data_IF_365633900580
#
_entry.id   IF_365633900580
#
_cell.length_a   1.000
_cell.length_b   1.000
_cell.length_c   1.000
_cell.angle_alpha   90.00
_cell.angle_beta   90.00
_cell.angle_gamma   90.00
#
_symmetry.space_group_name_H-M   'P 1'
#
loop_
_entity.id
_entity.type
_entity.pdbx_description
1 polymer ?
#
# COMPACT_ATOMS: atom_id res chain seq x y z
N UNK A 1 -8.04 -8.42 -14.11
CA UNK A 1 -9.51 -9.23 -13.31
C UNK A 1 -8.37 -9.36 -11.68
N UNK A 2 -8.51 -8.72 -10.99
CA UNK A 2 -7.61 -9.16 -10.02
C UNK A 2 -8.30 -9.97 -8.92
N UNK A 3 -7.50 -11.30 -9.11
CA UNK A 3 -7.58 -12.41 -8.59
C UNK A 3 -6.70 -13.27 -8.23
N UNK A 4 -6.10 -12.31 -7.25
CA UNK A 4 -5.30 -13.06 -6.40
C UNK A 4 -6.01 -13.68 -4.79
N UNK A 5 -6.86 -14.67 -5.21
CA UNK A 5 -7.32 -14.77 -3.35
C UNK A 5 -6.21 -15.49 -1.97
N UNK A 6 -5.36 -14.52 -1.85
CA UNK A 6 -4.85 -14.30 -0.92
C UNK A 6 -4.48 -13.11 0.16
N UNK A 7 -5.78 -13.63 1.18
CA UNK A 7 -6.04 -12.64 2.38
C UNK A 7 -6.40 -11.26 1.95
N UNK A 8 -7.43 -11.03 0.89
CA UNK A 8 -8.01 -9.91 1.16
C UNK A 8 -8.90 -9.66 2.70
N UNK A 9 -8.56 -8.57 3.34
CA UNK A 9 -9.19 -8.67 4.41
C UNK A 9 -10.60 -7.57 4.01
N UNK A 10 -11.31 -8.50 4.68
CA UNK A 10 -12.90 -7.53 4.27
C UNK A 10 -12.81 -6.13 4.27
N UNK A 11 -12.19 -5.73 5.69
CA UNK A 11 -11.72 -4.30 6.12
C UNK A 11 -11.66 -3.34 4.52
N UNK A 12 -10.57 -3.91 4.02
CA UNK A 12 -10.02 -3.04 2.82
C UNK A 12 -10.92 -2.91 1.54
N UNK A 13 -11.81 -3.91 1.26
CA UNK A 13 -12.85 -3.72 0.50
C UNK A 13 -13.77 -3.12 0.95
N UNK A 14 -14.39 -3.13 2.32
CA UNK A 14 -15.51 -2.51 2.86
C UNK A 14 -15.31 -1.07 3.08
N UNK A 15 -13.64 -0.62 3.27
CA UNK A 15 -13.42 0.85 3.07
C UNK A 15 -13.48 1.42 2.11
N UNK A 16 -13.08 0.91 0.78
CA UNK A 16 -13.36 1.11 -0.86
C UNK A 16 -14.52 2.10 -1.12
N UNK A 17 -14.91 3.57 -1.64
CA UNK A 17 -16.05 4.13 -1.59
C UNK A 17 -15.18 4.62 -3.74
N UNK A 18 -15.79 3.73 -4.57
CA UNK A 18 -15.58 3.96 -5.84
C UNK A 18 -16.13 5.69 -6.42
N UNK A 19 -15.14 6.41 -7.15
CA UNK A 19 -15.89 7.25 -7.25
C UNK A 19 -16.16 7.25 -9.24
N UNK A 20 -17.12 7.58 -9.71
CA UNK A 20 -17.19 7.57 -11.35
C UNK A 20 -17.66 9.14 -12.01
N UNK A 21 -15.94 9.86 -12.19
CA UNK A 21 -15.84 11.43 -12.61
C UNK A 21 -16.71 11.32 -13.99
N UNK A 22 -16.62 10.40 -14.79
CA UNK A 22 -16.68 9.98 -16.34
C UNK A 22 -18.42 9.50 -16.36
N UNK A 23 -19.02 9.50 -15.00
CA UNK A 23 -20.46 9.14 -15.15
C UNK A 23 -20.55 7.30 -14.76
N UNK A 24 -21.51 7.21 -14.15
CA UNK A 24 -21.57 5.16 -13.66
C UNK A 24 -21.91 4.32 -14.44
N UNK A 25 -22.02 4.97 -15.93
CA UNK A 25 -21.96 3.79 -17.20
C UNK A 25 -20.29 3.42 -17.33
N UNK A 26 -19.76 4.05 -17.04
CA UNK A 26 -17.96 3.95 -17.10
C UNK A 26 -17.17 3.66 -15.93
N UNK A 27 -15.65 2.59 -16.21
CA UNK A 27 -15.02 2.34 -14.77
C UNK A 27 -14.86 3.16 -13.79
N UNK A 28 -14.31 3.02 -12.72
CA UNK A 28 -14.31 4.28 -12.13
C UNK A 28 -12.90 5.20 -12.29
N UNK A 29 -12.75 6.29 -11.81
CA UNK A 29 -11.65 6.96 -11.82
C UNK A 29 -10.56 7.35 -10.93
N UNK A 30 -11.46 7.42 -9.73
CA UNK A 30 -11.19 6.72 -8.86
C UNK A 30 -11.34 6.83 -7.08
N UNK A 31 -10.30 6.45 -5.97
CA UNK A 31 -10.77 5.64 -4.91
C UNK A 31 -10.58 6.65 -3.87
N UNK A 32 -12.35 6.63 -2.84
CA UNK A 32 -11.74 7.04 -1.53
C UNK A 32 -12.07 6.42 -0.53
N UNK A 33 -11.57 6.30 0.67
CA UNK A 33 -11.43 5.95 1.92
C UNK A 33 -12.64 6.40 2.66
N UNK A 34 -13.24 5.55 2.96
CA UNK A 34 -14.45 5.66 4.14
C UNK A 34 -14.18 6.02 5.70
N UNK A 35 -14.08 7.44 6.04
CA UNK A 35 -13.76 8.02 6.72
C UNK A 35 -14.16 7.28 8.13
N UNK A 36 -14.98 6.70 8.57
CA UNK A 36 -15.72 5.70 9.37
C UNK A 36 -14.96 4.26 9.83
N UNK A 37 -14.24 4.46 8.57
CA UNK A 37 -13.15 2.87 8.65
C UNK A 37 -12.02 3.23 8.81
N UNK A 38 -11.34 4.65 8.76
CA UNK A 38 -9.45 4.64 8.55
C UNK A 38 -9.18 4.22 9.63
N UNK A 39 -9.68 4.69 11.16
CA UNK A 39 -8.83 4.07 12.13
C UNK A 39 -8.39 2.46 12.36
N UNK A 40 -9.80 1.40 11.84
CA UNK A 40 -9.37 0.75 11.88
C UNK A 40 -8.59 -0.26 10.41
N UNK A 41 -8.55 0.40 9.51
CA UNK A 41 -8.15 0.12 8.39
C UNK A 41 -6.58 0.60 8.78
N UNK A 42 -6.36 1.84 8.76
CA UNK A 42 -5.20 2.41 7.92
C UNK A 42 -3.98 3.16 9.48
N UNK A 43 -4.87 3.56 10.76
CA UNK A 43 -4.47 4.42 12.30
C UNK A 43 -4.76 2.98 13.17
N UNK A 44 -4.80 2.11 13.22
CA UNK A 44 -5.31 0.46 14.35
C UNK A 44 -5.01 1.08 15.20
N UNK A 45 -3.43 1.43 15.29
CA UNK A 45 -2.09 1.53 16.53
C UNK A 45 -2.31 2.94 16.31
N UNK A 46 -2.87 4.31 16.11
CA UNK A 46 -2.42 5.98 15.87
C UNK A 46 -3.27 6.34 17.04
N UNK A 47 -2.91 7.33 17.30
CA UNK A 47 -3.60 8.18 18.30
C UNK A 47 -4.60 8.61 17.76
N UNK A 48 -5.88 9.01 18.60
CA UNK A 48 -7.15 9.68 17.95
C UNK A 48 -7.12 11.38 17.24
N UNK A 49 -5.95 11.53 17.46
CA UNK A 49 -5.64 13.17 16.82
C UNK A 49 -5.17 13.26 15.59
N UNK A 50 -4.28 11.76 14.99
CA UNK A 50 -3.65 11.33 13.80
C UNK A 50 -4.84 10.88 12.95
N UNK A 51 -6.17 9.99 13.73
CA UNK A 51 -7.11 9.89 12.64
C UNK A 51 -8.28 11.12 12.63
N UNK A 52 -8.28 12.16 13.22
CA UNK A 52 -8.63 13.26 13.06
C UNK A 52 -8.45 13.93 11.80
N UNK A 53 -6.96 14.57 12.08
CA UNK A 53 -6.49 15.19 11.04
C UNK A 53 -6.33 14.48 9.57
N UNK A 54 -6.05 13.19 9.93
CA UNK A 54 -6.40 11.98 8.35
C UNK A 54 -7.28 12.07 8.00
N UNK A 55 -8.51 12.13 8.63
CA UNK A 55 -9.99 12.29 8.20
C UNK A 55 -10.67 13.48 7.39
N UNK A 56 -9.66 14.53 7.36
CA UNK A 56 -9.97 15.94 6.91
C UNK A 56 -9.09 16.06 5.70
N UNK A 57 -7.48 15.40 5.91
CA UNK A 57 -6.80 15.63 5.27
C UNK A 57 -6.79 14.86 3.72
N UNK A 58 -6.62 13.24 3.79
CA UNK A 58 -7.10 12.52 2.50
C UNK A 58 -8.18 12.80 1.68
N UNK A 59 -7.20 12.72 0.79
CA UNK A 59 -7.52 12.52 -0.81
C UNK A 59 -7.97 11.42 -1.67
N UNK A 60 -8.95 11.88 -2.43
CA UNK A 60 -9.68 10.52 -2.99
C UNK A 60 -8.07 10.15 -4.72
N UNK A 61 -7.65 8.94 -4.51
CA UNK A 61 -6.63 8.39 -5.23
C UNK A 61 -7.33 7.86 -6.50
N UNK A 62 -6.40 8.73 -7.50
CA UNK A 62 -6.95 8.40 -9.20
C UNK A 62 -6.36 7.22 -9.54
N UNK A 63 -6.99 6.41 -10.21
CA UNK A 63 -6.98 5.05 -10.68
C UNK A 63 -5.54 4.94 -11.77
N UNK A 64 -5.67 6.34 -12.99
CA UNK A 64 -4.73 6.43 -14.02
C UNK A 64 -3.32 6.18 -13.86
N UNK A 65 -3.19 7.30 -12.95
CA UNK A 65 -1.60 6.84 -11.95
C UNK A 65 -1.21 5.23 -11.51
N UNK A 66 -1.80 5.00 -10.70
CA UNK A 66 -1.97 3.34 -9.83
C UNK A 66 -1.68 2.88 -10.65
N UNK A 67 -2.66 2.54 -11.92
CA UNK A 67 -2.80 1.44 -12.68
C UNK A 67 -1.78 1.54 -13.76
N UNK A 68 -0.69 2.54 -14.10
CA UNK A 68 0.13 2.66 -14.77
C UNK A 68 1.44 1.92 -14.51
N UNK A 69 1.27 0.65 -15.69
CA UNK A 69 2.65 -0.29 -15.37
C UNK A 69 3.86 0.51 -15.40
N UNK A 70 5.04 0.23 -14.27
CA UNK A 70 6.43 0.62 -14.52
C UNK A 70 7.11 -0.25 -14.83
N UNK A 71 8.08 0.17 -16.02
CA UNK A 71 9.07 -0.20 -16.91
C UNK A 71 10.30 -0.29 -15.77
N UNK A 72 10.77 -1.24 -14.92
CA UNK A 72 11.73 -1.47 -14.24
C UNK A 72 12.70 -2.20 -14.44
N UNK A 73 14.37 -2.18 -14.51
CA UNK A 73 15.25 -2.43 -15.12
C UNK A 73 16.70 -3.14 -14.59
N UNK A 74 16.80 -4.05 -14.21
CA UNK A 74 18.25 -4.47 -13.40
C UNK A 74 19.52 -3.60 -13.50
N UNK A 75 19.96 -2.53 -14.74
CA UNK A 75 20.57 -1.72 -14.71
C UNK A 75 20.74 -0.26 -13.34
N UNK A 76 19.11 -0.09 -13.32
CA UNK A 76 18.49 1.13 -13.02
C UNK A 76 18.38 0.75 -11.66
N UNK A 77 17.34 0.00 -11.44
CA UNK A 77 16.22 -0.40 -10.00
C UNK A 77 16.72 -1.41 -9.46
N UNK A 78 17.24 -2.55 -10.17
CA UNK A 78 18.09 -3.88 -9.54
C UNK A 78 19.36 -3.00 -9.04
N UNK A 79 20.17 -2.11 -9.58
CA UNK A 79 21.03 -1.90 -9.15
C UNK A 79 21.23 -0.92 -7.06
N UNK A 80 19.53 -0.67 -6.87
CA UNK A 80 19.60 0.38 -5.87
C UNK A 80 19.46 -1.11 -4.56
N UNK A 81 19.95 -0.61 -3.45
CA UNK A 81 19.74 -1.79 -2.44
C UNK A 81 18.65 -1.49 -1.79
N UNK A 82 17.38 -2.55 -2.01
CA UNK A 82 16.55 -2.63 -1.55
C UNK A 82 16.47 -3.53 0.23
N UNK A 83 15.62 -2.76 1.31
CA UNK A 83 14.85 -3.13 1.97
C UNK A 83 13.76 -3.02 2.26
N UNK A 84 13.11 -4.09 2.87
CA UNK A 84 11.89 -3.93 3.51
C UNK A 84 11.69 -3.85 4.93
N UNK A 85 10.15 -3.37 5.17
CA UNK A 85 9.78 -3.41 6.74
C UNK A 85 8.79 -4.17 6.76
N UNK A 86 8.32 -5.25 7.49
CA UNK A 86 6.88 -5.72 7.51
C UNK A 86 6.45 -5.07 8.17
N UNK A 87 5.45 -5.10 8.59
CA UNK A 87 4.20 -4.16 9.50
C UNK A 87 3.08 -5.63 9.95
N UNK A 88 3.23 -6.25 10.73
CA UNK A 88 2.38 -7.65 11.06
C UNK A 88 1.29 -7.55 11.65
N UNK A 89 0.85 -6.39 12.09
CA UNK A 89 -0.03 -5.68 12.73
C UNK A 89 -0.97 -5.01 11.17
N UNK A 90 -0.60 -4.96 10.37
CA UNK A 90 -0.77 -3.96 9.09
C UNK A 90 -2.66 -4.99 8.64
N UNK A 91 -3.67 -3.89 8.89
CA UNK A 91 -4.87 -4.32 8.01
C UNK A 91 -4.76 -3.68 6.88
N UNK A 92 -4.48 -3.00 6.39
CA UNK A 92 -4.37 -2.62 4.89
C UNK A 92 -3.70 -3.45 3.76
N UNK A 93 -2.71 -3.72 4.10
CA UNK A 93 -1.65 -4.86 3.57
C UNK A 93 -1.04 -6.35 4.68
N UNK A 94 -2.25 -7.28 4.61
CA UNK A 94 -1.65 -8.26 5.42
C UNK A 94 -0.27 -8.87 5.11
N UNK A 95 -0.05 -9.75 6.11
CA UNK A 95 1.13 -10.34 5.97
C UNK A 95 1.61 -11.12 5.17
N UNK A 96 0.35 -12.17 4.34
CA UNK A 96 0.78 -12.69 3.46
C UNK A 96 0.84 -12.13 2.21
N UNK A 97 0.59 -10.80 2.18
CA UNK A 97 0.31 -10.06 0.73
C UNK A 97 2.26 -9.45 0.31
N UNK A 98 2.43 -9.14 2.04
CA UNK A 98 3.90 -8.43 2.09
C UNK A 98 4.73 -9.29 1.89
N UNK A 99 4.70 -11.10 2.48
CA UNK A 99 5.22 -11.94 2.00
C UNK A 99 5.63 -12.46 0.59
N UNK A 100 4.35 -12.37 0.09
CA UNK A 100 4.44 -12.41 -1.69
C UNK A 100 5.23 -11.04 -2.33
N UNK A 101 4.89 -10.41 -1.98
CA UNK A 101 5.74 -8.94 -2.40
C UNK A 101 7.20 -9.48 -2.16
N UNK A 102 7.35 -9.75 -0.78
CA UNK A 102 9.16 -10.02 -1.01
C UNK A 102 9.43 -11.03 -1.59
N UNK A 103 8.78 -11.84 -1.89
CA UNK A 103 9.24 -13.46 -2.65
C UNK A 103 8.96 -13.01 -4.23
N UNK A 104 8.30 -12.11 -4.44
CA UNK A 104 8.53 -11.43 -6.16
C UNK A 104 9.35 -10.29 -6.35
N UNK A 105 9.56 -9.79 -5.28
CA UNK A 105 11.07 -8.65 -5.60
C UNK A 105 11.85 -8.92 -3.90
N UNK A 106 12.62 -9.85 -4.30
CA UNK A 106 13.40 -10.20 -2.98
C UNK A 106 14.19 -8.59 -2.56
N UNK A 107 14.51 -7.86 -1.47
CA UNK A 107 15.46 -7.11 -0.76
C UNK A 107 16.34 -7.70 -0.50
N UNK A 108 17.72 -6.72 -0.19
CA UNK A 108 18.53 -7.36 0.80
C UNK A 108 18.19 -7.78 2.09
N UNK A 109 17.69 -6.90 2.76
CA UNK A 109 16.86 -7.73 4.32
C UNK A 109 15.65 -7.25 4.76
N UNK A 110 14.70 -7.56 5.16
CA UNK A 110 13.85 -8.00 6.30
C UNK A 110 13.83 -7.48 7.48
N UNK A 111 12.90 -6.42 7.93
CA UNK A 111 13.28 -5.50 9.11
C UNK A 111 11.70 -5.98 9.76
N UNK A 112 11.33 -6.28 10.90
CA UNK A 112 10.21 -6.29 11.13
C UNK A 112 9.49 -5.50 12.47
N UNK A 113 8.54 -4.44 12.35
CA UNK A 113 8.53 -3.57 13.30
C UNK A 113 7.22 -4.10 13.93
N UNK A 114 6.97 -4.10 15.14
CA UNK A 114 5.99 -4.26 16.02
C UNK A 114 5.69 -3.80 16.77
N UNK A 115 4.16 -3.81 16.97
CA UNK A 115 3.38 -2.90 17.33
C UNK A 115 2.83 -1.30 16.53
N UNK A 116 3.30 -1.24 15.23
CA UNK A 116 2.89 -0.19 14.33
C UNK A 116 1.98 -0.94 12.91
N UNK A 117 0.95 0.09 12.93
CA UNK A 117 -0.28 -0.05 11.68
C UNK A 117 0.65 0.95 10.12
N UNK A 118 0.03 0.45 9.34
CA UNK A 118 0.62 0.86 8.03
C UNK A 118 1.61 2.13 8.08
N UNK A 119 1.27 3.71 9.03
CA UNK A 119 0.92 5.09 8.48
C UNK A 119 1.97 5.32 10.03
N UNK A 120 2.04 4.22 10.97
CA UNK A 120 3.34 4.43 12.08
C UNK A 120 4.41 4.02 11.53
N UNK A 121 4.61 3.04 10.56
CA UNK A 121 5.70 2.91 9.13
C UNK A 121 6.21 3.51 9.00
N UNK A 122 5.40 4.20 8.08
CA UNK A 122 6.02 5.46 7.17
C UNK A 122 7.04 6.91 8.19
N UNK A 123 6.21 6.95 9.28
CA UNK A 123 6.60 8.19 10.02
C UNK A 123 8.24 7.83 10.64
N UNK A 124 7.75 6.60 11.36
CA UNK A 124 8.95 5.98 11.98
C UNK A 124 9.81 6.00 10.81
N UNK A 125 9.78 5.63 9.85
CA UNK A 125 10.98 5.59 8.37
C UNK A 125 11.24 7.03 8.39
N UNK A 126 10.59 7.84 7.99
CA UNK A 126 10.91 8.87 7.47
C UNK A 126 11.71 9.95 8.86
N UNK A 127 12.01 9.46 9.96
CA UNK A 127 12.91 9.77 11.12
C UNK A 127 13.97 8.85 11.53
N UNK A 128 14.54 7.86 10.90
CA UNK A 128 15.54 6.65 10.44
C UNK A 128 16.45 6.77 9.41
N UNK A 129 16.32 8.53 8.60
CA UNK A 129 17.43 8.85 7.89
C UNK A 129 17.74 7.63 6.31
N UNK A 130 17.18 6.62 5.88
CA UNK A 130 17.66 5.97 4.97
C UNK A 130 16.15 5.78 4.18
N UNK A 131 16.63 5.53 2.97
CA UNK A 131 16.05 5.28 1.58
C UNK A 131 14.85 4.23 1.87
N UNK A 132 13.97 3.65 2.18
CA UNK A 132 13.13 2.93 2.42
C UNK A 132 11.92 2.67 1.04
N UNK A 133 11.83 1.52 0.62
CA UNK A 133 10.69 1.51 -0.27
C UNK A 133 9.63 0.95 0.67
N UNK A 134 8.66 2.17 0.57
CA UNK A 134 7.16 2.35 0.81
C UNK A 134 7.05 1.23 -0.79
N UNK A 135 5.88 0.41 -0.12
CA UNK A 135 5.09 -0.41 -0.91
C UNK A 135 4.08 0.37 -1.67
N UNK A 136 3.49 1.24 -2.86
CA UNK A 136 2.75 1.36 -3.51
C UNK A 136 1.91 0.28 -4.12
N UNK A 137 0.91 -0.33 -3.53
CA UNK A 137 -0.48 -0.92 -3.54
C UNK A 137 -1.12 -0.93 -5.34
N UNK A 138 0.37 -1.83 -6.10
CA UNK A 138 0.02 -1.60 -7.80
C UNK A 138 0.60 -2.86 -8.10
N UNK A 139 0.18 -4.13 -8.00
CA UNK A 139 0.74 -5.34 -8.78
C UNK A 139 0.57 -5.09 -10.02
N UNK A 140 1.34 -5.10 -10.93
CA UNK A 140 1.69 -5.40 -12.58
C UNK A 140 3.17 -5.11 -12.58
N UNK A 141 4.30 -5.70 -11.98
CA UNK A 141 5.63 -6.18 -12.62
C UNK A 141 5.60 -7.48 -12.93
N UNK A 142 5.25 -7.66 -14.39
CA UNK A 142 5.64 -8.58 -14.87
C UNK A 142 6.76 -8.66 -15.55
N UNK A 143 7.99 -9.08 -14.95
CA UNK A 143 8.68 -9.58 -15.90
C UNK A 143 8.52 -10.61 -16.96
N UNK A 144 9.14 -10.05 -17.95
CA UNK A 144 9.19 -11.11 -19.35
C UNK A 144 10.36 -11.63 -18.77
N UNK A 145 10.23 -12.80 -19.42
CA UNK A 145 11.46 -13.92 -19.90
C UNK A 145 11.95 -13.63 -20.89
N UNK A 146 13.91 -13.56 -20.35
CA UNK A 146 14.57 -13.52 -21.72
C UNK A 146 14.50 -14.19 -22.60
#
# INVERSE_FOLDING_TARGET
>A
MFSQKAGSNDLMQQAQIFLYANGNNHPPTAIDLNKSLLRDLLFNQSPAKDVALASVSMRPIPFVPVLEKLSLSEMKYGSVRRFYIETPEDNAIPITLQESMINASPPERVFCLKGNGLLIGFIDLVNHHERFVVPVSGELIQQEPA
#
